data_IF_657220222844
#
_entry.id   IF_657220222844
#
_cell.length_a   1.000
_cell.length_b   1.000
_cell.length_c   1.000
_cell.angle_alpha   90.00
_cell.angle_beta   90.00
_cell.angle_gamma   90.00
#
_symmetry.space_group_name_H-M   'P 1'
#
loop_
_entity.id
_entity.type
_entity.pdbx_description
1 polymer ?
#
# COMPACT_ATOMS: atom_id res chain seq x y z
N UNK A 1 61.32 -65.17 13.09
CA UNK A 1 61.07 -63.74 13.66
C UNK A 1 60.06 -62.96 12.39
N UNK A 2 60.27 -63.61 10.63
CA UNK A 2 59.14 -62.98 9.87
C UNK A 2 57.71 -62.81 10.36
N UNK A 3 57.11 -63.87 11.25
CA UNK A 3 55.65 -63.94 11.29
C UNK A 3 55.39 -63.22 12.29
N UNK A 4 55.92 -62.79 13.08
CA UNK A 4 56.00 -61.66 14.58
C UNK A 4 56.01 -60.07 13.77
N UNK A 5 56.87 -59.98 12.59
CA UNK A 5 56.89 -58.93 12.14
C UNK A 5 55.72 -58.69 11.32
N UNK A 6 55.04 -59.72 10.64
CA UNK A 6 54.25 -59.42 9.79
C UNK A 6 52.86 -59.26 10.55
N UNK A 7 52.46 -60.00 11.48
CA UNK A 7 51.30 -59.53 12.83
C UNK A 7 51.46 -57.95 13.07
N UNK A 8 52.30 -57.50 13.64
CA UNK A 8 53.00 -56.60 14.05
C UNK A 8 52.53 -55.82 13.23
N UNK A 9 52.81 -55.55 11.59
CA UNK A 9 52.32 -54.90 10.61
C UNK A 9 51.32 -54.63 10.37
N UNK A 10 50.18 -55.96 9.97
CA UNK A 10 49.05 -56.22 10.22
C UNK A 10 48.21 -55.55 11.09
N UNK A 11 48.34 -55.60 12.33
CA UNK A 11 47.97 -55.09 13.24
C UNK A 11 47.99 -53.10 13.30
N UNK A 12 49.15 -53.09 12.84
CA UNK A 12 49.42 -51.52 12.62
C UNK A 12 48.70 -50.82 11.72
N UNK A 13 48.77 -51.50 10.92
CA UNK A 13 47.71 -51.52 8.96
C UNK A 13 46.41 -50.83 9.47
N UNK A 14 45.65 -52.29 10.21
CA UNK A 14 43.95 -52.58 10.80
C UNK A 14 43.79 -51.29 11.98
N UNK A 15 44.83 -51.09 12.59
CA UNK A 15 44.85 -49.33 14.03
C UNK A 15 44.92 -48.37 12.87
N UNK A 16 45.23 -47.81 11.75
CA UNK A 16 45.30 -47.10 10.81
C UNK A 16 43.87 -46.75 9.88
N UNK A 17 43.15 -47.43 9.90
CA UNK A 17 41.63 -47.96 8.96
C UNK A 17 40.72 -47.44 10.37
N UNK A 18 40.89 -47.74 11.46
CA UNK A 18 40.11 -47.05 12.80
C UNK A 18 39.97 -45.80 12.24
N UNK A 19 41.01 -44.76 12.36
CA UNK A 19 41.02 -43.85 12.28
C UNK A 19 40.33 -42.76 10.85
N UNK A 20 40.14 -43.69 9.65
CA UNK A 20 39.69 -42.98 8.62
C UNK A 20 37.81 -42.76 8.68
N UNK A 21 37.11 -43.32 9.59
CA UNK A 21 35.79 -43.35 9.82
C UNK A 21 35.35 -42.13 10.52
N UNK A 22 35.39 -40.68 9.66
CA UNK A 22 35.09 -39.79 10.04
C UNK A 22 33.20 -39.56 9.65
N UNK A 23 32.81 -39.82 10.68
CA UNK A 23 31.56 -39.75 10.39
C UNK A 23 30.62 -38.15 10.00
N UNK A 24 29.78 -38.29 9.24
CA UNK A 24 28.83 -37.38 8.48
C UNK A 24 28.92 -36.04 9.79
N UNK A 25 29.38 -35.01 9.34
CA UNK A 25 28.73 -33.86 10.50
C UNK A 25 27.51 -32.69 9.91
N UNK A 26 26.55 -33.05 10.28
CA UNK A 26 25.28 -32.53 10.00
C UNK A 26 24.84 -31.57 11.32
N UNK A 27 24.87 -30.62 10.66
CA UNK A 27 23.93 -29.63 11.06
C UNK A 27 22.82 -28.99 11.01
N UNK A 28 21.87 -28.00 11.73
CA UNK A 28 20.38 -27.96 11.13
C UNK A 28 20.58 -26.10 11.76
N UNK A 29 19.79 -25.47 10.99
CA UNK A 29 19.96 -24.02 11.49
C UNK A 29 18.11 -24.10 11.44
N UNK A 30 17.27 -22.61 12.35
CA UNK A 30 16.02 -22.51 12.07
C UNK A 30 16.29 -21.36 11.49
N UNK A 31 16.17 -20.82 10.24
CA UNK A 31 15.76 -19.36 8.98
C UNK A 31 14.75 -18.62 9.90
N UNK A 32 13.51 -18.97 10.37
CA UNK A 32 12.40 -18.10 10.59
C UNK A 32 13.30 -17.58 12.12
N UNK A 33 13.55 -18.58 13.04
CA UNK A 33 13.94 -18.12 14.54
C UNK A 33 15.03 -16.85 14.14
N UNK A 34 16.07 -17.19 13.23
CA UNK A 34 17.17 -16.15 12.92
C UNK A 34 16.76 -14.97 12.26
N UNK A 35 15.97 -14.99 11.42
CA UNK A 35 14.98 -13.87 10.55
C UNK A 35 14.89 -12.82 12.35
N UNK A 36 13.65 -13.55 12.77
CA UNK A 36 13.45 -12.78 14.09
C UNK A 36 13.99 -11.98 14.76
N UNK A 37 15.49 -12.79 15.17
CA UNK A 37 16.57 -12.23 16.18
C UNK A 37 17.50 -11.01 15.70
N UNK A 38 17.52 -11.06 14.06
CA UNK A 38 17.82 -10.06 13.42
C UNK A 38 17.80 -8.74 13.77
N UNK A 39 18.22 -7.88 14.42
CA UNK A 39 17.50 -6.36 14.64
C UNK A 39 16.69 -5.77 13.58
N UNK A 40 17.97 -5.62 12.50
CA UNK A 40 17.85 -5.12 11.38
C UNK A 40 16.06 -5.48 9.97
N UNK A 41 15.89 -6.64 10.42
CA UNK A 41 14.85 -7.35 9.80
C UNK A 41 13.65 -6.94 10.45
N UNK A 42 13.86 -7.31 11.91
CA UNK A 42 12.43 -6.45 12.88
C UNK A 42 12.14 -5.77 12.89
N UNK A 43 13.25 -4.18 12.45
CA UNK A 43 13.26 -2.84 12.32
C UNK A 43 12.15 -2.48 10.95
N UNK A 44 12.69 -3.26 9.89
CA UNK A 44 12.15 -3.31 8.75
C UNK A 44 10.73 -3.85 8.59
N UNK A 45 10.62 -4.88 9.05
CA UNK A 45 8.88 -5.35 9.45
C UNK A 45 8.10 -4.74 9.87
N UNK A 46 8.63 -3.95 11.20
CA UNK A 46 7.72 -3.52 12.10
C UNK A 46 7.55 -1.82 11.27
N UNK A 47 8.11 -1.20 10.24
CA UNK A 47 7.83 -1.02 9.24
C UNK A 47 6.89 -1.04 8.29
N UNK A 48 7.33 -2.10 7.74
CA UNK A 48 6.34 -2.60 6.59
C UNK A 48 4.74 -2.68 7.50
N UNK A 49 4.92 -3.57 8.55
CA UNK A 49 3.68 -3.43 8.96
C UNK A 49 2.89 -2.42 9.04
N UNK A 50 3.82 -1.23 9.65
CA UNK A 50 2.96 0.05 9.86
C UNK A 50 2.56 0.85 8.50
N UNK A 51 3.38 0.07 7.72
CA UNK A 51 2.48 0.59 6.20
C UNK A 51 1.14 -0.09 5.89
N UNK A 52 1.38 -1.77 6.21
CA UNK A 52 -0.20 -2.62 5.99
C UNK A 52 -1.48 -1.94 6.56
N UNK A 53 -0.68 -1.46 7.95
CA UNK A 53 -1.92 -0.93 8.58
C UNK A 53 -2.79 -0.24 7.88
N UNK A 54 -2.23 1.31 7.44
CA UNK A 54 -2.70 2.59 7.02
C UNK A 54 -3.19 1.96 5.87
N UNK A 55 -2.67 0.83 4.86
CA UNK A 55 -3.43 0.45 3.69
C UNK A 55 -4.56 0.01 4.03
N UNK A 56 -4.97 -1.03 5.32
CA UNK A 56 -6.14 -1.42 5.27
C UNK A 56 -7.29 -0.19 5.81
N UNK A 57 -6.68 0.57 6.48
CA UNK A 57 -7.52 1.76 6.90
C UNK A 57 -7.48 2.04 6.06
N UNK A 58 -6.83 2.94 5.20
CA UNK A 58 -7.03 3.39 3.80
C UNK A 58 -8.65 2.93 2.98
N UNK A 59 -8.26 1.69 2.65
CA UNK A 59 -9.23 0.50 2.12
C UNK A 59 -10.84 1.06 3.25
N UNK A 60 -10.59 0.26 4.06
CA UNK A 60 -12.18 0.77 4.84
C UNK A 60 -12.43 1.62 5.10
N UNK A 61 -12.01 3.08 4.73
CA UNK A 61 -12.14 3.95 5.10
C UNK A 61 -13.39 4.90 3.15
N UNK A 62 -12.16 4.02 2.63
CA UNK A 62 -13.26 4.00 0.98
C UNK A 62 -13.82 3.04 0.74
N UNK A 63 -14.26 1.86 1.48
CA UNK A 63 -15.49 0.95 1.84
C UNK A 63 -16.65 1.63 2.47
N UNK A 64 -16.38 2.50 3.30
CA UNK A 64 -17.20 3.37 4.42
C UNK A 64 -17.85 4.20 3.40
N UNK A 65 -17.03 5.34 2.91
CA UNK A 65 -17.51 6.35 1.79
C UNK A 65 -18.49 5.89 0.88
N UNK A 66 -18.41 4.37 0.17
CA UNK A 66 -19.16 3.84 -0.77
C UNK A 66 -19.81 3.62 -0.57
N UNK A 67 -20.04 3.01 1.05
CA UNK A 67 -21.78 2.34 1.25
C UNK A 67 -22.16 3.33 1.48
N UNK A 68 -21.77 4.27 2.03
CA UNK A 68 -22.58 5.73 2.37
C UNK A 68 -22.73 6.37 1.28
N UNK A 69 -22.42 6.35 -0.21
CA UNK A 69 -22.95 6.75 -1.36
C UNK A 69 -24.21 5.66 -1.38
N UNK A 70 -24.13 4.40 -1.57
CA UNK A 70 -25.18 3.44 -1.79
C UNK A 70 -26.66 4.29 -1.36
N UNK A 71 -26.39 3.88 0.45
CA UNK A 71 -27.71 4.23 1.37
C UNK A 71 -27.75 5.63 0.80
N UNK A 72 -27.32 7.04 0.48
CA UNK A 72 -27.87 7.81 0.30
C UNK A 72 -28.79 7.99 -1.50
N UNK A 73 -27.78 7.47 -1.70
CA UNK A 73 -28.86 6.95 -3.16
C UNK A 73 -29.67 6.57 -3.49
N UNK A 74 -30.10 5.10 -2.44
CA UNK A 74 -31.23 4.47 -2.13
C UNK A 74 -32.35 5.12 -1.43
N UNK A 75 -31.74 5.85 -0.82
CA UNK A 75 -33.13 7.13 0.48
C UNK A 75 -33.26 8.13 -0.91
N UNK A 76 -32.62 8.19 -1.69
CA UNK A 76 -32.96 9.66 -2.32
C UNK A 76 -33.57 9.38 -4.31
N UNK A 77 -33.57 7.86 -4.46
CA UNK A 77 -33.67 7.36 -5.31
C UNK A 77 -35.00 8.09 -5.93
N UNK A 78 -36.14 7.98 -5.08
CA UNK A 78 -37.54 8.78 -5.40
C UNK A 78 -37.37 9.69 -6.12
N UNK A 79 -36.43 10.60 -5.03
CA UNK A 79 -36.11 11.90 -5.81
C UNK A 79 -35.36 12.40 -6.95
N UNK A 80 -35.16 11.65 -7.45
CA UNK A 80 -33.79 11.49 -8.53
C UNK A 80 -34.38 11.18 -10.28
N UNK A 81 -34.16 11.42 -11.06
CA UNK A 81 -34.14 11.31 -11.97
C UNK A 81 -33.52 10.08 -13.13
N UNK A 82 -34.02 9.40 -13.91
CA UNK A 82 -33.09 8.03 -14.30
C UNK A 82 -31.64 7.77 -14.22
N UNK A 83 -31.33 9.29 -15.03
CA UNK A 83 -30.44 9.71 -15.93
C UNK A 83 -29.28 9.90 -14.54
N UNK A 84 -29.44 10.38 -13.43
CA UNK A 84 -28.64 11.24 -12.38
C UNK A 84 -28.71 9.21 -11.44
N UNK A 85 -29.55 8.91 -11.63
CA UNK A 85 -29.39 6.90 -10.94
C UNK A 85 -28.31 6.27 -11.41
N UNK A 86 -28.62 6.71 -12.89
CA UNK A 86 -27.75 5.80 -13.76
C UNK A 86 -26.01 6.22 -13.43
N UNK A 87 -26.07 7.93 -13.76
CA UNK A 87 -24.57 8.37 -13.41
C UNK A 87 -23.93 8.16 -12.26
N UNK A 88 -25.00 8.39 -10.82
CA UNK A 88 -24.37 7.54 -9.66
C UNK A 88 -24.00 5.89 -9.27
N UNK A 89 -24.72 5.63 -9.88
CA UNK A 89 -24.61 3.71 -9.94
C UNK A 89 -23.05 3.52 -10.64
N UNK A 90 -22.92 4.37 -11.72
CA UNK A 90 -21.52 4.12 -12.58
C UNK A 90 -20.23 4.68 -11.49
N UNK A 91 -20.60 6.16 -10.46
CA UNK A 91 -19.68 6.75 -10.40
C UNK A 91 -19.43 5.77 -9.14
N UNK A 92 -20.34 4.42 -8.39
CA UNK A 92 -20.36 4.17 -7.02
C UNK A 92 -19.44 2.88 -7.89
N UNK A 93 -19.58 2.23 -9.05
CA UNK A 93 -18.88 1.34 -9.26
C UNK A 93 -17.82 1.45 -9.44
N UNK A 94 -17.65 2.50 -9.97
CA UNK A 94 -15.77 2.79 -10.49
C UNK A 94 -14.95 3.03 -9.39
N UNK A 95 -16.13 3.63 -8.15
CA UNK A 95 -15.16 3.55 -7.07
C UNK A 95 -14.80 2.02 -6.33
N UNK A 96 -15.46 1.41 -6.62
CA UNK A 96 -15.56 -0.20 -6.22
C UNK A 96 -14.38 -0.66 -7.19
N UNK A 97 -14.49 -0.46 -8.35
CA UNK A 97 -13.39 -1.13 -8.69
C UNK A 97 -12.14 -0.76 -8.25
N UNK A 98 -11.74 0.76 -7.99
CA UNK A 98 -10.48 1.34 -7.88
C UNK A 98 -9.98 0.72 -6.27
N UNK A 99 -11.23 0.14 -6.05
CA UNK A 99 -10.81 0.05 -4.27
C UNK A 99 -10.30 -1.47 -4.61
N UNK A 100 -10.69 -2.50 -5.45
CA UNK A 100 -10.41 -3.52 -5.29
C UNK A 100 -9.04 -3.50 -6.80
N UNK A 101 -8.95 -2.95 -7.55
CA UNK A 101 -7.54 -2.50 -8.11
C UNK A 101 -6.61 -2.21 -6.73
N UNK A 102 -6.42 -1.02 -6.11
CA UNK A 102 -6.09 -1.11 -4.98
C UNK A 102 -5.91 -2.21 -4.36
N UNK A 103 -6.65 -2.94 -3.63
CA UNK A 103 -6.74 -4.15 -2.48
C UNK A 103 -5.52 -5.35 -3.25
N UNK A 104 -5.72 -5.73 -4.75
CA UNK A 104 -4.83 -6.54 -5.45
C UNK A 104 -3.58 -5.61 -5.38
N UNK A 105 -3.55 -4.69 -6.04
CA UNK A 105 -1.80 -4.03 -6.03
C UNK A 105 -1.11 -3.74 -4.74
N UNK A 106 -2.08 -3.73 -3.80
CA UNK A 106 -1.53 -3.74 -2.43
C UNK A 106 -0.92 -5.19 -1.68
N UNK A 107 -2.44 -6.28 -1.86
CA UNK A 107 -2.25 -7.16 -1.22
C UNK A 107 -2.25 -8.68 -1.95
N UNK A 108 -2.41 -7.71 -3.22
CA UNK A 108 -2.37 -9.72 -4.44
C UNK A 108 -0.91 -10.25 -4.49
N UNK A 109 -1.19 -11.17 -5.18
CA UNK A 109 0.25 -12.46 -5.34
C UNK A 109 1.47 -11.21 -5.48
N UNK A 110 1.55 -10.82 -6.25
CA UNK A 110 2.45 -9.69 -6.56
C UNK A 110 2.17 -8.32 -6.19
N UNK A 111 1.56 -7.84 -5.38
CA UNK A 111 1.43 -6.98 -4.49
C UNK A 111 2.45 -6.41 -3.80
N UNK A 112 2.43 -4.82 -3.63
CA UNK A 112 3.28 -4.35 -2.67
C UNK A 112 4.24 -4.87 -1.82
N UNK A 113 3.06 -5.71 -1.02
CA UNK A 113 3.21 -5.90 -0.28
C UNK A 113 4.11 -7.21 0.21
N UNK A 114 4.27 -8.38 -0.80
CA UNK A 114 4.94 -9.33 -1.05
C UNK A 114 6.09 -9.07 -1.40
N UNK A 115 6.22 -8.34 -2.73
CA UNK A 115 7.61 -7.62 -3.19
C UNK A 115 8.43 -7.04 -2.43
N UNK A 116 7.72 -6.01 -0.98
CA UNK A 116 8.52 -5.58 -0.22
C UNK A 116 8.88 -6.58 0.48
N UNK A 117 7.84 -7.58 0.98
CA UNK A 117 8.73 -9.08 2.31
C UNK A 117 9.66 -9.62 1.46
N UNK A 118 9.61 -10.00 0.05
CA UNK A 118 10.50 -10.21 -0.23
C UNK A 118 11.78 -9.45 -0.18
N UNK A 119 12.09 -8.39 -0.69
CA UNK A 119 12.85 -7.61 -0.66
C UNK A 119 13.55 -7.10 0.47
N UNK A 120 13.09 -7.37 1.70
CA UNK A 120 13.50 -6.92 2.95
C UNK A 120 13.59 -8.17 3.27
N UNK A 121 13.49 -9.47 3.13
CA UNK A 121 14.02 -11.03 3.66
C UNK A 121 15.18 -11.60 2.73
N UNK A 122 15.08 -10.78 1.38
CA UNK A 122 16.43 -11.43 0.51
C UNK A 122 17.91 -10.73 1.25
N UNK A 123 18.24 -9.67 1.32
CA UNK A 123 19.90 -9.96 2.00
C UNK A 123 20.15 -9.96 3.47
N UNK A 124 18.75 -10.51 3.77
CA UNK A 124 19.22 -11.07 5.32
C UNK A 124 18.98 -12.47 5.23
N UNK A 125 18.31 -13.02 3.75
CA UNK A 125 18.84 -14.59 3.97
C UNK A 125 20.14 -15.00 3.36
N UNK A 126 21.00 -13.89 2.25
CA UNK A 126 21.97 -13.66 1.67
C UNK A 126 23.27 -14.07 2.81
N UNK A 127 22.81 -12.94 3.95
CA UNK A 127 23.88 -13.09 5.10
C UNK A 127 23.91 -13.98 6.10
N UNK A 128 22.57 -15.12 6.12
CA UNK A 128 22.46 -15.52 6.70
C UNK A 128 23.09 -17.26 5.94
N UNK A 129 23.25 -17.28 4.73
CA UNK A 129 24.05 -18.01 3.81
C UNK A 129 24.92 -18.16 3.99
N UNK A 130 25.69 -16.78 3.82
CA UNK A 130 26.88 -16.28 3.98
C UNK A 130 27.30 -17.10 5.67
N UNK A 131 27.37 -16.64 6.43
CA UNK A 131 27.31 -17.08 8.13
C UNK A 131 27.10 -18.46 8.04
N UNK A 132 26.60 -18.84 7.13
CA UNK A 132 26.00 -20.39 7.89
C UNK A 132 27.26 -21.12 6.68
N UNK A 133 27.84 -20.51 5.83
CA UNK A 133 28.95 -21.51 4.74
C UNK A 133 30.34 -20.97 5.69
N UNK A 134 30.38 -20.07 6.32
CA UNK A 134 31.81 -19.77 7.29
C UNK A 134 31.79 -20.76 8.10
N UNK A 135 30.51 -20.66 9.16
CA UNK A 135 30.62 -21.77 10.01
C UNK A 135 30.96 -23.29 9.65
N UNK A 136 29.69 -23.60 8.47
CA UNK A 136 29.77 -24.98 7.98
C UNK A 136 31.71 -25.23 7.49
N UNK A 137 32.45 -24.10 7.06
CA UNK A 137 34.00 -24.23 6.79
C UNK A 137 34.70 -24.46 8.29
N UNK A 138 34.48 -23.72 8.85
CA UNK A 138 35.55 -23.84 10.12
C UNK A 138 35.44 -24.79 10.77
N UNK A 139 34.15 -25.34 11.08
CA UNK A 139 33.89 -26.59 11.94
C UNK A 139 33.33 -27.58 10.78
N UNK A 140 34.08 -27.69 9.57
CA UNK A 140 33.73 -28.74 8.75
C UNK A 140 32.83 -29.30 9.32
N UNK A 141 31.26 -28.96 8.92
CA UNK A 141 30.06 -29.65 8.62
C UNK A 141 29.65 -29.82 6.90
N UNK A 142 29.43 -31.10 6.76
CA UNK A 142 29.44 -31.68 5.70
C UNK A 142 27.91 -31.46 4.85
N UNK A 143 26.89 -31.12 5.83
CA UNK A 143 25.61 -30.65 5.75
C UNK A 143 24.89 -29.71 6.88
N UNK A 144 24.32 -29.22 6.46
CA UNK A 144 23.37 -28.24 7.00
C UNK A 144 22.34 -27.74 6.36
N UNK A 145 21.00 -28.15 7.52
CA UNK A 145 19.59 -28.28 7.00
C UNK A 145 19.25 -27.13 7.70
N UNK A 146 18.05 -26.62 6.75
CA UNK A 146 17.09 -25.56 7.00
C UNK A 146 15.74 -26.35 7.73
N UNK A 147 15.38 -26.23 9.08
CA UNK A 147 14.36 -26.59 9.93
C UNK A 147 13.01 -25.66 9.04
N UNK A 148 13.33 -24.71 8.90
CA UNK A 148 11.71 -23.72 8.06
C UNK A 148 12.31 -23.97 6.68
N UNK A 149 12.63 -25.07 5.99
CA UNK A 149 12.22 -25.33 4.94
C UNK A 149 11.01 -26.99 5.11
N UNK A 150 10.72 -26.94 3.66
CA UNK A 150 10.22 -28.68 3.76
C UNK A 150 10.44 -29.66 3.97
N UNK A 151 11.70 -29.50 4.55
CA UNK A 151 12.06 -30.71 5.42
C UNK A 151 11.77 -31.08 6.64
N UNK A 152 10.94 -32.06 6.57
CA UNK A 152 10.19 -32.94 8.40
C UNK A 152 11.49 -33.36 8.80
N UNK A 153 12.30 -32.79 9.97
CA UNK A 153 12.73 -33.27 11.06
C UNK A 153 11.76 -33.39 12.04
N UNK A 154 11.41 -35.11 12.44
CA UNK A 154 10.96 -35.08 13.66
C UNK A 154 11.40 -35.13 14.84
N UNK A 155 12.76 -34.97 14.48
CA UNK A 155 13.64 -34.98 15.80
C UNK A 155 14.97 -34.47 15.84
N UNK A 156 15.86 -33.62 16.35
CA UNK A 156 16.76 -33.55 16.20
C UNK A 156 17.58 -32.85 17.75
N UNK A 157 19.38 -33.70 18.45
CA UNK A 157 19.69 -32.75 19.20
C UNK A 157 20.01 -31.64 19.22
N UNK A 158 19.76 -30.61 19.90
CA UNK A 158 20.04 -29.41 20.24
C UNK A 158 21.59 -28.97 20.29
N UNK A 159 22.55 -30.04 20.59
CA UNK A 159 23.96 -29.98 19.95
C UNK A 159 24.30 -30.08 18.61
N UNK A 160 23.29 -30.24 17.69
CA UNK A 160 23.34 -29.52 16.21
C UNK A 160 22.96 -28.85 15.33
N UNK A 161 22.12 -27.68 16.78
CA UNK A 161 22.15 -26.36 16.22
C UNK A 161 22.92 -25.46 15.90
N UNK A 162 23.14 -24.53 14.77
CA UNK A 162 24.03 -23.52 14.64
C UNK A 162 23.30 -22.34 14.64
N UNK A 163 22.26 -22.27 15.18
CA UNK A 163 21.36 -20.79 14.77
C UNK A 163 21.67 -19.49 15.50
N UNK A 164 21.60 -19.80 16.99
CA UNK A 164 22.49 -18.86 17.57
C UNK A 164 23.74 -18.55 17.18
N UNK A 165 24.70 -19.56 16.93
CA UNK A 165 25.85 -19.12 16.36
C UNK A 165 25.95 -18.02 15.33
N UNK A 166 25.07 -18.35 13.62
CA UNK A 166 24.82 -17.86 12.74
C UNK A 166 24.15 -16.00 13.76
N UNK A 167 23.36 -16.23 14.11
CA UNK A 167 22.80 -14.91 14.88
C UNK A 167 23.93 -14.05 15.38
N UNK A 168 24.83 -14.55 16.04
CA UNK A 168 25.71 -13.82 16.78
C UNK A 168 26.60 -13.63 15.89
N UNK A 169 27.20 -14.16 14.65
CA UNK A 169 28.28 -13.70 13.73
C UNK A 169 27.56 -12.56 12.73
N UNK A 170 26.29 -12.85 11.96
CA UNK A 170 25.51 -11.74 11.47
C UNK A 170 25.25 -10.16 12.39
N UNK A 171 25.06 -10.11 13.75
CA UNK A 171 25.41 -9.67 14.47
C UNK A 171 26.63 -8.56 14.74
N UNK A 172 27.79 -9.50 14.58
CA UNK A 172 29.02 -9.10 14.79
C UNK A 172 29.03 -8.49 13.49
N UNK A 173 28.78 -9.41 12.09
CA UNK A 173 29.27 -8.69 10.91
C UNK A 173 28.45 -7.31 10.92
N UNK A 174 27.29 -7.10 10.97
CA UNK A 174 26.19 -6.31 11.12
C UNK A 174 27.07 -4.67 12.12
N UNK A 175 27.65 -5.02 13.45
CA UNK A 175 28.04 -4.40 14.34
C UNK A 175 29.03 -3.39 13.76
N UNK A 176 30.15 -4.64 12.75
CA UNK A 176 31.31 -4.01 12.48
C UNK A 176 30.96 -3.11 11.16
N UNK A 177 30.40 -3.59 10.25
CA UNK A 177 29.70 -2.35 9.34
C UNK A 177 29.32 -1.01 9.55
N UNK A 178 28.31 -1.58 10.87
CA UNK A 178 27.70 -0.29 11.22
C UNK A 178 29.04 1.04 11.81
N UNK A 179 30.26 0.31 12.43
CA UNK A 179 31.48 0.65 13.37
C UNK A 179 32.05 1.18 11.96
N UNK A 180 32.52 0.45 10.59
CA UNK A 180 32.88 1.21 9.66
C UNK A 180 32.14 2.32 9.11
N UNK A 181 31.22 2.15 9.12
CA UNK A 181 29.94 3.36 7.86
C UNK A 181 30.60 4.56 9.53
N UNK A 182 30.15 4.35 10.52
CA UNK A 182 30.24 5.51 11.14
C UNK A 182 32.17 5.70 11.18
N UNK A 183 32.82 5.08 11.03
CA UNK A 183 34.00 5.94 10.86
C UNK A 183 34.18 6.04 9.64
N UNK A 184 34.16 5.64 8.82
CA UNK A 184 34.39 6.20 7.38
C UNK A 184 33.71 7.73 6.82
N UNK A 185 31.80 7.78 7.63
CA UNK A 185 31.53 9.26 7.52
C UNK A 185 32.09 10.36 8.78
N UNK A 186 32.59 9.71 9.48
CA UNK A 186 33.73 10.74 10.23
C UNK A 186 35.11 11.33 9.78
N UNK A 187 35.99 10.34 8.99
CA UNK A 187 36.70 10.50 8.58
C UNK A 187 36.54 11.14 7.09
N UNK A 188 35.93 11.24 6.18
CA UNK A 188 35.27 11.76 5.06
C UNK A 188 34.59 13.42 5.57
N UNK A 189 34.41 13.59 6.71
CA UNK A 189 34.00 14.36 7.26
C UNK A 189 35.18 15.30 7.91
N UNK A 190 36.06 15.13 8.14
CA UNK A 190 38.00 15.01 8.54
C UNK A 190 38.46 15.16 7.32
N UNK A 191 38.36 14.67 6.18
CA UNK A 191 38.62 14.87 5.42
C UNK A 191 38.21 16.58 4.44
N UNK A 192 37.22 16.41 4.50
CA UNK A 192 36.29 17.39 3.40
C UNK A 192 36.63 18.74 3.99
N UNK A 193 37.73 18.96 4.61
CA UNK A 193 38.11 20.64 5.60
C UNK A 193 39.20 20.54 5.11
N UNK A 194 39.68 20.80 3.93
CA UNK A 194 40.59 21.70 3.04
C UNK A 194 40.20 22.58 1.91
N UNK A 195 39.38 23.93 2.59
CA UNK A 195 39.22 25.03 1.95
C UNK A 195 39.90 25.73 1.29
N UNK A 196 40.10 24.97 -0.22
CA UNK A 196 40.51 25.89 -1.29
C UNK A 196 39.22 25.91 -1.77
N UNK A 197 39.10 27.49 -2.04
CA UNK A 197 37.54 27.92 -2.25
C UNK A 197 37.58 28.03 -3.40
N UNK A 198 36.59 27.38 -4.20
CA UNK A 198 35.90 27.34 -5.42
C UNK A 198 34.57 27.90 -5.40
N UNK A 199 34.72 29.09 -5.69
CA UNK A 199 33.19 29.67 -5.96
C UNK A 199 31.99 29.13 -7.04
N UNK A 200 32.54 28.06 -7.65
CA UNK A 200 31.30 27.06 -8.11
C UNK A 200 29.81 26.86 -7.87
N UNK A 201 30.71 26.09 -6.34
CA UNK A 201 29.54 25.35 -5.94
C UNK A 201 28.16 26.14 -5.32
N UNK A 202 28.78 27.63 -4.37
CA UNK A 202 27.49 28.58 -4.43
C UNK A 202 26.62 28.50 -4.81
N UNK A 203 26.87 28.85 -6.41
CA UNK A 203 26.18 28.99 -7.68
C UNK A 203 25.28 28.48 -8.41
N UNK A 204 26.04 27.20 -7.88
CA UNK A 204 25.03 26.36 -8.83
C UNK A 204 23.76 25.86 -6.97
N UNK A 205 24.01 25.69 -5.97
CA UNK A 205 23.16 25.50 -4.74
C UNK A 205 21.52 26.87 -5.15
N UNK A 206 22.40 28.28 -5.20
CA UNK A 206 21.34 28.85 -5.39
C UNK A 206 20.55 28.98 -6.57
N UNK A 207 20.77 28.80 -7.89
CA UNK A 207 20.49 28.22 -8.78
C UNK A 207 18.97 26.40 -8.38
N UNK A 208 19.68 25.74 -7.81
CA UNK A 208 18.91 25.16 -7.62
C UNK A 208 17.85 25.50 -6.61
N UNK A 209 17.91 26.21 -5.71
CA UNK A 209 16.91 26.48 -4.58
C UNK A 209 16.35 27.69 -5.62
N UNK A 210 16.36 28.53 -6.51
CA UNK A 210 15.08 29.56 -6.98
C UNK A 210 14.81 28.22 -8.40
N UNK A 211 15.51 27.34 -8.82
CA UNK A 211 14.43 26.69 -9.85
C UNK A 211 13.21 25.65 -8.73
N UNK A 212 13.47 25.16 -7.51
CA UNK A 212 12.79 24.77 -6.42
C UNK A 212 11.97 25.67 -6.35
N UNK A 213 11.94 27.02 -5.68
CA UNK A 213 10.83 28.21 -5.43
C UNK A 213 9.99 28.18 -6.52
N UNK A 214 10.86 28.27 -7.46
CA UNK A 214 9.88 28.81 -9.17
C UNK A 214 8.74 27.40 -9.62
N UNK A 215 9.13 26.16 -9.39
CA UNK A 215 8.21 25.03 -9.67
C UNK A 215 7.21 24.88 -8.56
N UNK A 216 7.64 25.59 -7.57
CA UNK A 216 6.75 24.93 -6.17
C UNK A 216 5.99 26.14 -6.33
N UNK A 217 5.89 27.28 -7.05
CA UNK A 217 5.07 29.17 -7.18
C UNK A 217 3.93 28.30 -8.38
N UNK A 218 4.69 27.61 -9.29
CA UNK A 218 3.81 27.41 -10.83
C UNK A 218 2.88 26.00 -10.21
N UNK A 219 3.19 25.32 -9.25
CA UNK A 219 2.10 24.41 -9.16
C UNK A 219 1.42 24.92 -8.20
N UNK A 220 1.58 26.04 -6.98
CA UNK A 220 0.36 26.63 -6.44
C UNK A 220 -0.73 27.79 -7.68
N UNK A 221 0.17 28.47 -8.50
CA UNK A 221 -0.84 28.37 -9.43
C UNK A 221 -1.27 27.71 -10.26
N UNK A 222 -1.16 26.61 -10.73
CA UNK A 222 -1.87 25.65 -11.57
C UNK A 222 -3.07 25.09 -9.90
N UNK A 223 -2.66 25.16 -9.13
CA UNK A 223 -3.35 24.53 -8.46
C UNK A 223 -4.57 25.55 -7.75
N UNK A 224 -4.42 27.04 -7.94
CA UNK A 224 -5.47 28.27 -8.11
C UNK A 224 -6.22 28.29 -9.21
N UNK A 225 -5.86 28.02 -10.16
CA UNK A 225 -6.45 27.82 -11.34
C UNK A 225 -7.18 26.94 -11.87
N UNK A 226 -7.25 25.84 -11.18
CA UNK A 226 -8.24 24.62 -10.66
C UNK A 226 -9.11 25.22 -9.54
N UNK A 227 -8.39 25.57 -8.66
CA UNK A 227 -9.97 25.22 -7.96
C UNK A 227 -11.02 26.72 -8.36
N UNK A 228 -10.29 27.78 -9.22
CA UNK A 228 -11.20 28.70 -9.62
C UNK A 228 -12.13 28.34 -10.83
N UNK A 229 -11.59 26.94 -11.76
CA UNK A 229 -12.46 26.40 -12.65
C UNK A 229 -13.33 25.91 -12.19
N UNK A 230 -13.18 24.98 -11.12
CA UNK A 230 -14.05 24.30 -10.65
C UNK A 230 -15.05 25.51 -9.90
N UNK A 231 -15.13 26.49 -9.11
CA UNK A 231 -15.64 27.81 -8.58
C UNK A 231 -16.71 28.09 -9.78
N UNK A 232 -15.99 28.62 -11.24
CA UNK A 232 -16.86 28.51 -12.66
C UNK A 232 -17.64 27.72 -12.75
N UNK A 233 -17.16 26.34 -13.26
CA UNK A 233 -18.58 25.35 -13.29
C UNK A 233 -19.43 25.35 -12.54
N UNK A 234 -19.03 25.38 -10.93
CA UNK A 234 -19.97 25.19 -10.03
C UNK A 234 -21.25 26.37 -9.87
N UNK A 235 -20.70 27.67 -10.27
CA UNK A 235 -21.30 29.02 -10.43
C UNK A 235 -22.09 28.68 -11.94
N UNK A 236 -21.86 28.37 -12.56
CA UNK A 236 -22.11 28.00 -13.83
C UNK A 236 -23.82 27.09 -14.23
N UNK A 237 -23.27 25.91 -13.41
CA UNK A 237 -24.35 25.16 -13.23
C UNK A 237 -25.33 25.29 -12.25
N UNK A 238 -25.15 26.15 -11.38
CA UNK A 238 -26.37 26.75 -10.45
C UNK A 238 -27.50 27.52 -11.20
N UNK A 239 -26.49 28.85 -12.51
CA UNK A 239 -26.94 29.41 -12.72
C UNK A 239 -27.64 28.96 -14.16
N UNK A 240 -27.55 27.67 -14.89
CA UNK A 240 -28.31 27.00 -15.89
C UNK A 240 -29.24 26.53 -14.80
N UNK A 241 -29.39 25.70 -13.88
CA UNK A 241 -30.26 25.16 -13.18
C UNK A 241 -31.06 26.23 -12.56
N UNK A 242 -31.09 27.47 -12.23
CA UNK A 242 -31.92 28.84 -11.66
C UNK A 242 -32.75 28.84 -13.41
N UNK A 243 -32.15 29.16 -14.21
CA UNK A 243 -32.85 29.60 -15.64
C UNK A 243 -34.14 28.20 -15.70
N UNK A 244 -33.53 27.17 -16.03
CA UNK A 244 -34.08 26.18 -16.17
C UNK A 244 -35.48 26.11 -14.97
N UNK A 245 -35.15 26.33 -13.86
CA UNK A 245 -36.48 26.52 -13.11
C UNK A 245 -37.73 27.69 -13.18
N UNK A 246 -36.46 28.59 -13.59
CA UNK A 246 -37.95 30.16 -13.62
C UNK A 246 -38.41 29.80 -15.30
N UNK A 247 -37.57 29.55 -16.50
CA UNK A 247 -38.55 29.19 -17.01
C UNK A 247 -39.38 27.77 -17.29
N UNK A 248 -39.50 26.92 -16.25
CA UNK A 248 -40.42 25.53 -16.42
C UNK A 248 -41.59 26.49 -15.05
N UNK A 249 -41.50 27.80 -14.66
CA UNK A 249 -42.46 28.32 -14.15
C UNK A 249 -43.21 29.36 -14.79
N UNK A 250 -42.72 29.93 -15.18
CA UNK A 250 -43.02 30.90 -16.98
C UNK A 250 -44.07 29.56 -17.63
N UNK A 251 -43.57 28.76 -18.39
CA UNK A 251 -44.61 27.77 -18.84
C UNK A 251 -46.00 27.02 -18.07
N UNK A 252 -45.09 26.96 -16.83
CA UNK A 252 -46.44 26.63 -15.58
C UNK A 252 -47.29 27.79 -15.58
N UNK A 253 -47.08 29.05 -15.38
CA UNK A 253 -47.72 30.11 -15.81
C UNK A 253 -48.68 30.14 -16.77
N UNK A 254 -48.31 30.35 -17.57
CA UNK A 254 -48.84 30.53 -19.05
C UNK A 254 -49.74 28.95 -19.84
N UNK A 255 -49.78 27.67 -19.17
CA UNK A 255 -50.50 27.17 -19.01
C UNK A 255 -51.63 27.00 -17.70
N UNK A 256 -51.44 27.70 -16.68
CA UNK A 256 -52.43 27.83 -16.05
C UNK A 256 -53.74 29.12 -16.29
N UNK A 257 -52.69 30.06 -17.38
CA UNK A 257 -53.64 31.56 -18.04
C UNK A 257 -54.18 30.64 -18.98
N UNK A 258 -53.73 30.06 -19.70
CA UNK A 258 -54.45 29.25 -21.13
C UNK A 258 -55.83 28.56 -20.90
N UNK A 259 -55.14 27.52 -19.61
CA UNK A 259 -56.56 26.67 -18.73
C UNK A 259 -57.95 27.53 -18.19
N UNK A 260 -57.51 29.12 -17.54
CA UNK A 260 -58.59 29.78 -17.46
C UNK A 260 -59.14 30.87 -18.75
N UNK A 261 -58.12 31.07 -19.48
CA UNK A 261 -58.81 31.25 -20.97
C UNK A 261 -59.80 30.75 -21.15
N UNK A 262 -59.76 29.01 -21.34
CA UNK A 262 -60.11 28.22 -21.78
C UNK A 262 -61.92 27.69 -20.76
N UNK A 263 -61.41 28.22 -19.63
CA UNK A 263 -62.45 27.74 -18.32
C UNK A 263 -63.46 29.12 -18.64
N UNK A 264 -63.01 30.68 -19.04
CA UNK A 264 -63.92 31.42 -18.84
C UNK A 264 -64.70 32.05 -20.76
N UNK A 265 -64.47 30.85 -21.42
CA UNK A 265 -64.96 30.75 -22.98
C UNK A 265 -65.86 29.44 -22.66
N UNK A 266 -65.79 28.97 -21.94
CA UNK A 266 -66.65 27.41 -21.47
C UNK A 266 -67.94 27.72 -20.91
N UNK A 267 -68.52 29.14 -20.50
CA UNK A 267 -69.59 29.55 -19.45
C UNK A 267 -69.79 30.53 -20.17
N UNK A 268 -70.86 30.63 -21.46
CA UNK A 268 -71.86 31.49 -22.15
C UNK A 268 -73.14 31.35 -21.09
N UNK A 269 -73.47 32.83 -20.55
CA UNK A 269 -74.33 33.50 -19.99
C UNK A 269 -75.63 32.36 -20.35
N UNK A 270 -76.31 31.77 -19.42
CA UNK A 270 -77.94 30.72 -19.56
C UNK A 270 -78.92 32.40 -18.85
N UNK A 271 -79.27 32.68 -19.74
CA UNK A 271 -80.61 33.67 -19.78
C UNK A 271 -82.00 32.90 -19.61
N UNK A 272 -81.51 33.51 -17.80
CA UNK A 272 -82.86 32.43 -17.30
C UNK A 272 -84.15 33.38 -17.00
N UNK A 273 -84.70 33.50 -17.92
CA UNK A 273 -86.30 34.35 -18.57
C UNK A 273 -87.42 33.15 -16.85
N UNK A 274 -87.73 34.11 -15.99
CA UNK A 274 -88.22 33.80 -15.11
C UNK A 274 -89.56 34.85 -15.30
N UNK A 275 -90.97 34.04 -15.87
CA UNK A 275 -92.12 34.33 -15.34
C UNK A 275 -92.67 34.61 -14.02
N UNK A 276 -92.92 35.55 -13.75
CA UNK A 276 -93.49 35.80 -12.68
C UNK A 276 -94.76 35.72 -13.04
N UNK A 277 -95.95 35.21 -12.73
CA UNK A 277 -97.34 35.02 -12.67
C UNK A 277 -97.60 34.47 -11.49
N UNK A 278 -98.24 35.22 -10.24
CA UNK A 278 -99.52 35.30 -9.11
C UNK A 278 -99.60 34.13 -8.92
N UNK A 279 -99.43 34.00 -7.58
CA UNK A 279 -100.49 33.18 -6.40
C UNK A 279 -100.51 33.84 -5.30
N UNK A 280 -101.68 34.67 -4.90
CA UNK A 280 -102.30 35.58 -3.64
C UNK A 280 -102.74 34.32 -2.84
N UNK A 281 -103.04 35.10 -1.75
CA UNK A 281 -103.78 34.53 -0.26
C UNK A 281 -103.37 33.56 0.42
N UNK A 282 -103.17 33.07 1.58
CA UNK A 282 -103.81 33.96 3.31
C UNK A 282 -103.08 34.06 4.14
#
# INVERSE_FOLDING_TARGET
>A
MKFKVLLVLFILSVSYQANAQRGVRIGYIDTEYILENVPEYTEATKQLESKVQKWKTEIEGRLNTVKQKREALNNEKALLTKELIEEREEDILFEEKEILDYQQKRFGPNGDLMIQKKQLMQPVQDQIFQAVQDIAANKKYDFVFDKSADVVMLYSAERFDISDLVIRTITRASKRKQATNRKERKEAKEEEVVEEINDSQEARQKALDEKRAAREAAAEKRRQEILEAREAKKKAAQEKRQKLIEERAKAREEKLKARQETKDEENPSFDGDENNKEDKTY
#
